data_IF_656551804330
#
_entry.id   IF_656551804330
#
_cell.length_a   1.000
_cell.length_b   1.000
_cell.length_c   1.000
_cell.angle_alpha   90.00
_cell.angle_beta   90.00
_cell.angle_gamma   90.00
#
_symmetry.space_group_name_H-M   'P 1'
#
loop_
_entity.id
_entity.type
_entity.pdbx_description
1 polymer ?
#
# COMPACT_ATOMS: atom_id res chain seq x y z
N UNK A 1 -49.07 -10.48 5.58
CA UNK A 1 -48.71 -9.63 5.72
C UNK A 1 -47.20 -9.40 5.52
N UNK A 2 -46.75 -9.27 4.30
CA UNK A 2 -45.43 -9.36 3.59
C UNK A 2 -45.24 -8.32 4.54
N UNK A 3 -43.81 -8.42 5.46
CA UNK A 3 -42.51 -7.71 5.58
C UNK A 3 -41.32 -7.93 4.95
N UNK A 4 -41.32 -6.99 4.16
CA UNK A 4 -40.32 -6.70 2.88
C UNK A 4 -38.79 -6.25 3.96
N UNK A 5 -37.69 -7.47 4.41
CA UNK A 5 -36.46 -6.58 4.62
C UNK A 5 -35.99 -6.16 3.72
N UNK A 6 -35.25 -4.89 3.87
CA UNK A 6 -34.18 -4.15 3.01
C UNK A 6 -33.15 -4.94 3.13
N UNK A 7 -32.53 -5.32 1.96
CA UNK A 7 -30.70 -5.78 1.90
C UNK A 7 -29.91 -4.49 2.32
N UNK A 8 -29.92 -4.40 3.67
CA UNK A 8 -28.87 -3.59 3.47
C UNK A 8 -27.58 -4.13 3.53
N UNK A 9 -26.85 -3.69 2.57
CA UNK A 9 -25.38 -3.54 1.70
C UNK A 9 -24.36 -3.85 3.19
N UNK A 10 -23.95 -5.18 3.83
CA UNK A 10 -22.85 -4.55 4.78
C UNK A 10 -22.14 -3.90 4.36
N UNK A 11 -21.87 -2.59 4.90
CA UNK A 11 -20.57 -2.08 4.49
C UNK A 11 -19.30 -2.87 5.58
N UNK A 12 -18.93 -3.46 4.73
CA UNK A 12 -17.12 -3.96 4.74
C UNK A 12 -16.47 -3.36 5.28
N UNK A 13 -16.48 -2.58 6.73
CA UNK A 13 -15.49 -1.90 7.48
C UNK A 13 -14.24 -2.81 7.39
N UNK A 14 -13.28 -2.19 6.73
CA UNK A 14 -11.95 -2.92 6.60
C UNK A 14 -11.32 -1.93 7.99
N UNK A 15 -10.42 -2.54 8.75
CA UNK A 15 -9.33 -1.90 9.69
C UNK A 15 -8.46 -0.81 8.79
N UNK A 16 -8.10 0.31 8.84
CA UNK A 16 -6.81 1.33 8.49
C UNK A 16 -5.61 0.47 8.63
N UNK A 17 -4.83 0.33 7.48
CA UNK A 17 -3.95 -0.76 7.95
C UNK A 17 -4.03 -1.85 7.28
N UNK A 18 -5.30 -2.20 6.77
CA UNK A 18 -5.42 -3.53 6.32
C UNK A 18 -5.07 -3.88 4.65
N UNK A 19 -5.30 -4.56 3.87
CA UNK A 19 -5.26 -4.96 2.62
C UNK A 19 -6.08 -5.73 2.05
N UNK A 20 -7.36 -5.28 1.70
CA UNK A 20 -8.01 -6.25 0.81
C UNK A 20 -7.34 -6.95 -0.68
N UNK A 21 -7.43 -8.43 -1.06
CA UNK A 21 -7.18 -8.84 -2.14
C UNK A 21 -8.44 -9.35 -2.57
N UNK A 22 -8.44 -9.12 -4.19
CA UNK A 22 -9.79 -9.35 -5.29
C UNK A 22 -9.27 -9.80 -6.04
N UNK A 23 -9.99 -10.58 -7.04
CA UNK A 23 -9.82 -11.21 -8.01
C UNK A 23 -8.57 -12.94 -8.24
N UNK A 24 -7.83 -12.72 -9.15
CA UNK A 24 -7.19 -13.95 -9.55
C UNK A 24 -6.24 -13.44 -10.88
N UNK A 25 -6.87 -12.59 -11.66
CA UNK A 25 -5.67 -12.43 -12.53
C UNK A 25 -6.19 -10.98 -13.74
N UNK A 26 -5.48 -9.94 -13.24
CA UNK A 26 -4.77 -10.01 -12.07
C UNK A 26 -4.78 -9.80 -10.70
N UNK A 27 -4.72 -10.37 -9.71
CA UNK A 27 -4.93 -9.95 -8.13
C UNK A 27 -5.07 -8.16 -8.09
N UNK A 28 -6.19 -8.10 -7.48
CA UNK A 28 -6.09 -6.66 -6.87
C UNK A 28 -5.69 -6.40 -5.71
N UNK A 29 -5.11 -5.58 -4.85
CA UNK A 29 -4.56 -5.05 -3.96
C UNK A 29 -5.45 -4.06 -3.39
N UNK A 30 -5.77 -3.55 -2.17
CA UNK A 30 -7.31 -2.65 -1.99
C UNK A 30 -6.22 -2.17 -0.70
N UNK A 31 -5.21 -1.08 -0.41
CA UNK A 31 -4.72 -0.65 0.58
C UNK A 31 -5.35 0.19 1.44
N UNK A 32 -6.12 -0.14 2.43
CA UNK A 32 -6.91 0.83 3.49
C UNK A 32 -6.07 1.16 4.16
N UNK A 33 -6.00 2.99 3.79
CA UNK A 33 -5.02 3.99 4.50
C UNK A 33 -5.53 5.05 5.14
N UNK A 34 -7.20 5.06 4.74
CA UNK A 34 -7.86 6.11 5.33
C UNK A 34 -9.10 5.52 6.46
N UNK A 35 -9.45 6.27 7.03
CA UNK A 35 -10.16 6.38 8.31
C UNK A 35 -11.15 7.39 8.30
N UNK A 36 -12.25 7.44 7.38
CA UNK A 36 -13.13 8.82 7.60
C UNK A 36 -13.66 9.35 8.77
N UNK A 37 -13.81 8.25 10.03
CA UNK A 37 -13.91 8.79 11.46
C UNK A 37 -12.72 9.43 12.10
N UNK A 38 -11.95 9.54 12.20
CA UNK A 38 -10.52 10.52 12.28
C UNK A 38 -10.53 11.66 11.69
N UNK A 39 -9.89 12.24 12.24
CA UNK A 39 -9.04 13.98 11.81
C UNK A 39 -7.80 14.26 12.09
N UNK A 40 -6.45 13.77 11.28
CA UNK A 40 -6.77 13.59 10.03
C UNK A 40 -7.11 12.00 9.79
N UNK A 41 -7.70 12.34 8.21
CA UNK A 41 -8.45 10.72 8.25
C UNK A 41 -7.51 9.78 7.67
N UNK A 42 -5.63 9.62 8.21
CA UNK A 42 -4.97 8.73 7.73
C UNK A 42 -3.74 9.26 8.64
N UNK A 43 -3.11 8.32 8.95
CA UNK A 43 -1.88 8.12 9.99
C UNK A 43 -0.47 7.49 9.37
N UNK A 44 0.45 7.62 9.74
CA UNK A 44 1.75 7.59 9.13
C UNK A 44 1.66 5.92 9.39
N UNK A 45 1.21 5.32 10.60
CA UNK A 45 1.68 4.19 10.99
C UNK A 45 0.24 3.14 10.36
N UNK A 46 -0.56 3.55 9.47
CA UNK A 46 -1.82 2.95 8.45
C UNK A 46 -1.17 2.49 7.67
N UNK A 47 -0.08 3.65 6.93
CA UNK A 47 0.49 3.12 5.45
C UNK A 47 1.60 2.31 6.11
N UNK A 48 2.19 2.73 7.16
CA UNK A 48 3.49 1.01 7.14
C UNK A 48 2.43 -0.32 7.61
N UNK A 49 1.12 0.25 8.12
CA UNK A 49 0.50 -1.49 8.17
C UNK A 49 0.70 -1.81 6.84
N UNK A 50 -0.41 -1.21 6.45
CA UNK A 50 -0.94 -1.70 4.82
C UNK A 50 0.43 -2.02 3.98
N UNK A 51 1.91 -1.47 3.86
CA UNK A 51 3.03 -1.94 3.04
C UNK A 51 3.35 -3.23 4.23
N UNK A 52 3.26 -3.76 4.85
CA UNK A 52 3.76 -4.91 5.57
C UNK A 52 2.60 -5.99 5.10
N UNK A 53 1.12 -5.38 5.32
CA UNK A 53 -0.02 -6.45 5.22
C UNK A 53 0.18 -6.65 3.34
N UNK A 54 0.26 -5.69 3.00
CA UNK A 54 1.17 -6.06 1.22
C UNK A 54 1.70 -7.29 1.02
N UNK A 55 2.65 -6.74 1.54
CA UNK A 55 4.01 -7.78 1.46
C UNK A 55 4.05 -9.14 1.85
N UNK A 56 3.19 -9.20 3.12
CA UNK A 56 2.65 -10.31 3.61
C UNK A 56 1.78 -11.04 2.37
N UNK A 57 0.86 -10.81 1.87
CA UNK A 57 0.28 -11.01 0.90
C UNK A 57 0.76 -11.33 0.02
N UNK A 58 1.52 -10.57 -0.83
CA UNK A 58 2.38 -10.49 -1.75
C UNK A 58 3.23 -12.28 -1.50
N UNK A 59 3.89 -12.63 0.00
CA UNK A 59 4.45 -13.90 -0.16
C UNK A 59 3.88 -14.69 -0.08
N UNK A 60 2.66 -14.78 0.48
CA UNK A 60 1.46 -15.61 0.72
C UNK A 60 0.79 -15.81 -0.73
N UNK A 61 0.53 -15.00 -1.38
CA UNK A 61 0.13 -15.69 -3.02
C UNK A 61 1.57 -15.94 -4.26
N UNK A 62 2.58 -15.82 -3.84
CA UNK A 62 4.07 -15.81 -4.42
C UNK A 62 4.36 -15.28 -5.76
N UNK A 63 3.32 -14.02 -5.14
CA UNK A 63 3.98 -13.15 -6.81
C UNK A 63 5.39 -12.89 -7.24
N UNK A 64 5.07 -12.57 -8.48
CA UNK A 64 6.74 -12.61 -8.23
C UNK A 64 6.77 -10.48 -9.24
N UNK A 65 6.11 -10.15 -9.30
CA UNK A 65 5.91 -9.08 -9.60
C UNK A 65 4.35 -8.32 -9.00
N UNK A 66 4.79 -6.86 -8.73
CA UNK A 66 3.31 -5.98 -8.23
C UNK A 66 4.06 -4.42 -9.11
N UNK A 67 2.92 -4.02 -8.79
CA UNK A 67 2.62 -2.71 -9.18
C UNK A 67 1.88 -2.36 -7.69
N UNK A 68 2.30 -1.12 -7.19
CA UNK A 68 2.22 -0.22 -6.21
C UNK A 68 2.44 1.22 -6.68
N UNK A 69 0.88 2.03 -6.00
CA UNK A 69 0.56 3.00 -6.45
C UNK A 69 1.86 3.78 -4.53
N UNK A 70 2.15 4.82 -4.60
CA UNK A 70 2.46 5.73 -3.07
C UNK A 70 1.25 6.02 -2.57
N UNK A 71 1.33 4.96 -1.71
CA UNK A 71 0.14 5.28 -0.67
C UNK A 71 -0.01 6.25 0.44
N UNK A 72 -0.89 6.86 0.61
CA UNK A 72 -1.03 8.53 1.39
C UNK A 72 -0.98 9.97 0.64
N UNK A 73 -0.17 9.73 -0.50
CA UNK A 73 0.56 10.60 -0.90
C UNK A 73 -0.36 11.85 -2.16
N UNK A 74 -1.14 10.82 -2.26
CA UNK A 74 -2.46 11.99 -3.50
C UNK A 74 -3.66 12.83 -2.53
N UNK A 75 -4.23 12.07 -1.30
CA UNK A 75 -5.15 12.53 -0.72
C UNK A 75 -4.52 12.74 1.41
N UNK A 76 -3.36 12.00 1.62
CA UNK A 76 -3.24 11.92 2.77
C UNK A 76 -2.05 13.22 2.96
N UNK A 77 -1.68 14.05 1.80
CA UNK A 77 -0.55 15.17 1.91
C UNK A 77 1.43 14.25 2.56
N UNK A 78 1.47 12.74 2.37
CA UNK A 78 2.29 12.28 2.63
C UNK A 78 2.94 12.37 1.44
N UNK A 79 4.85 12.72 2.18
CA UNK A 79 5.23 13.01 1.68
C UNK A 79 5.90 11.04 0.92
N UNK A 80 6.29 11.60 -0.49
CA UNK A 80 6.71 10.60 -1.66
C UNK A 80 8.12 9.91 -0.78
N UNK A 81 9.09 11.02 -0.30
CA UNK A 81 10.47 10.50 0.54
C UNK A 81 10.21 9.86 1.45
N UNK A 82 9.05 9.99 2.30
CA UNK A 82 8.68 9.03 3.68
C UNK A 82 8.01 7.89 3.05
N UNK A 83 7.38 7.89 2.24
CA UNK A 83 7.01 6.98 1.72
C UNK A 83 7.85 5.57 1.21
N UNK A 84 8.61 6.23 0.28
CA UNK A 84 10.25 5.32 0.16
C UNK A 84 10.83 4.97 0.87
N UNK A 85 10.91 5.62 2.17
CA UNK A 85 11.87 4.67 3.31
C UNK A 85 11.24 4.25 4.00
N UNK A 86 9.82 4.17 4.09
CA UNK A 86 9.17 3.15 5.02
C UNK A 86 8.47 1.86 4.07
N UNK A 87 8.50 1.79 2.90
CA UNK A 87 8.86 0.72 1.91
C UNK A 87 10.03 -0.33 1.90
N UNK A 88 11.35 0.67 1.57
CA UNK A 88 12.83 0.40 2.03
C UNK A 88 12.61 -0.54 2.95
N UNK A 89 12.72 0.22 4.17
CA UNK A 89 12.70 -0.56 5.39
C UNK A 89 11.46 -1.65 5.47
N UNK A 90 10.44 -2.11 5.24
CA UNK A 90 9.69 -2.91 5.14
C UNK A 90 9.99 -4.12 3.97
N UNK A 91 10.86 -3.68 3.01
CA UNK A 91 11.12 -4.58 2.00
C UNK A 91 12.87 -5.25 2.97
N UNK A 92 13.39 -4.35 3.66
CA UNK A 92 14.73 -5.03 4.24
C UNK A 92 14.17 -5.85 5.37
N UNK A 93 13.23 -5.66 6.62
CA UNK A 93 12.64 -6.06 7.33
C UNK A 93 12.11 -7.99 7.19
N UNK A 94 11.53 -7.99 6.07
CA UNK A 94 10.74 -8.98 5.80
C UNK A 94 10.41 -8.79 4.07
N UNK A 95 11.45 -9.16 2.91
CA UNK A 95 11.29 -9.05 1.88
C UNK A 95 10.33 -10.84 1.78
N UNK A 96 9.75 -10.44 0.40
CA UNK A 96 8.84 -11.37 -0.26
C UNK A 96 9.24 -12.41 -0.89
N UNK A 97 9.46 -13.81 -0.44
CA UNK A 97 10.53 -14.80 -0.56
C UNK A 97 10.66 -14.72 -2.64
N UNK A 98 9.62 -14.90 -3.49
CA UNK A 98 9.58 -14.91 -5.01
C UNK A 98 9.59 -13.37 -5.38
N UNK A 99 9.04 -12.31 -4.91
CA UNK A 99 9.14 -10.86 -5.90
C UNK A 99 10.30 -10.40 -6.10
N UNK A 100 10.08 -10.74 -7.79
CA UNK A 100 11.77 -10.41 -8.41
C UNK A 100 11.23 -9.02 -9.21
N UNK A 101 10.42 -8.25 -9.21
CA UNK A 101 9.58 -7.04 -9.36
C UNK A 101 8.48 -6.10 -8.83
N UNK A 102 9.02 -4.98 -8.22
CA UNK A 102 8.18 -4.03 -7.93
C UNK A 102 8.26 -2.88 -8.98
N UNK A 103 7.15 -2.46 -9.22
CA UNK A 103 6.85 -1.26 -9.90
C UNK A 103 6.32 0.03 -9.40
N UNK A 104 6.39 1.40 -8.91
CA UNK A 104 6.15 2.55 -8.72
C UNK A 104 5.48 2.80 -9.32
N UNK A 105 4.19 2.97 -9.26
CA UNK A 105 3.44 3.55 -9.93
C UNK A 105 3.45 5.54 -9.22
N UNK A 106 3.48 5.88 -9.75
CA UNK A 106 3.76 7.46 -9.78
C UNK A 106 2.92 8.71 -10.76
N UNK A 107 2.53 9.78 -10.56
CA UNK A 107 2.24 11.09 -11.33
C UNK A 107 3.35 11.21 -12.26
N UNK A 108 3.27 11.30 -13.45
CA UNK A 108 4.39 11.87 -14.32
C UNK A 108 5.28 12.77 -13.53
N UNK A 109 4.48 13.74 -13.29
CA UNK A 109 5.43 15.21 -12.62
C UNK A 109 6.35 14.91 -11.76
N UNK A 110 6.16 14.12 -10.92
CA UNK A 110 6.70 13.61 -9.71
C UNK A 110 8.14 12.20 -10.19
N UNK A 111 7.81 11.79 -11.19
CA UNK A 111 9.09 10.67 -11.24
C UNK A 111 10.42 11.49 -11.55
N UNK A 112 10.72 12.33 -11.85
CA UNK A 112 12.16 12.60 -11.85
C UNK A 112 12.58 13.11 -10.65
N UNK A 113 11.76 13.19 -9.36
CA UNK A 113 12.00 13.31 -8.14
C UNK A 113 11.96 12.32 -7.20
N UNK A 114 11.01 11.31 -7.50
CA UNK A 114 11.09 9.71 -7.04
C UNK A 114 12.65 9.11 -7.73
N UNK A 115 12.82 9.34 -8.88
CA UNK A 115 14.46 8.76 -9.14
C UNK A 115 15.18 9.04 -8.60
N UNK A 116 15.17 10.67 -8.43
CA UNK A 116 16.62 10.99 -7.49
C UNK A 116 16.74 10.44 -5.64
N UNK A 117 15.19 10.09 -5.32
CA UNK A 117 15.27 9.49 -3.56
C UNK A 117 15.74 7.98 -4.30
N UNK A 118 14.97 7.04 -5.00
CA UNK A 118 16.05 6.08 -5.85
C UNK A 118 17.39 5.38 -5.69
N UNK A 119 17.75 6.47 -6.22
CA UNK A 119 19.07 6.84 -6.91
C UNK A 119 20.16 7.48 -5.44
N UNK A 120 19.02 7.81 -4.73
CA UNK A 120 20.13 8.68 -3.35
C UNK A 120 19.90 7.16 -2.14
N UNK A 121 18.86 6.61 -1.83
CA UNK A 121 18.41 5.34 -1.54
C UNK A 121 19.46 4.00 -1.87
N UNK A 122 19.53 4.06 -2.47
CA UNK A 122 20.16 2.57 -3.40
C UNK A 122 22.27 2.92 -3.25
N UNK A 123 22.56 4.04 -3.02
CA UNK A 123 23.78 4.26 -2.48
C UNK A 123 24.14 4.18 -1.07
N UNK A 124 22.79 4.03 -0.19
CA UNK A 124 23.21 3.91 1.53
C UNK A 124 23.01 2.70 1.78
N UNK A 125 23.42 1.76 1.12
CA UNK A 125 23.72 0.08 1.93
C UNK A 125 24.14 0.74 3.38
N UNK A 126 23.50 1.40 4.25
CA UNK A 126 23.58 0.81 5.31
C UNK A 126 23.87 -0.41 6.10
N UNK A 127 24.95 -1.31 6.35
CA UNK A 127 25.49 -1.92 6.52
C UNK A 127 25.19 -1.82 8.02
#
# INVERSE_FOLDING_TARGET
MLKSQARGTAIDSHAPGSVVVRGRYPYRFFAVVHDLDCDPTWRVRWVKAAIDSLLMEVDRLELRAIALPLLGTVHGQMDPERFLVMLHQALIEGPPRLLRRLWLVAPSENCGGIIKILEATRGRAFW
#
